data_IF_113501841334
#
_entry.id   IF_113501841334
#
_cell.length_a   1.000
_cell.length_b   1.000
_cell.length_c   1.000
_cell.angle_alpha   90.00
_cell.angle_beta   90.00
_cell.angle_gamma   90.00
#
_symmetry.space_group_name_H-M   'P 1'
#
loop_
_entity.id
_entity.type
_entity.pdbx_description
1 polymer ?
#
# COMPACT_ATOMS: atom_id res chain seq x y z
N UNK A 1 22.14 -38.26 -3.05
CA UNK A 1 21.26 -37.54 -2.23
C UNK A 1 22.29 -36.37 -2.02
N UNK A 2 23.05 -35.72 -2.39
CA UNK A 2 24.01 -34.06 -2.11
C UNK A 2 23.72 -33.56 -3.53
N UNK A 3 23.26 -33.88 -4.03
CA UNK A 3 22.74 -32.86 -5.59
C UNK A 3 21.46 -32.91 -5.37
N UNK A 4 20.91 -33.47 -5.34
CA UNK A 4 19.28 -33.35 -5.48
C UNK A 4 18.82 -32.09 -3.92
N UNK A 5 19.63 -31.95 -3.07
CA UNK A 5 19.54 -31.37 -1.75
C UNK A 5 20.20 -30.08 -1.68
N UNK A 6 21.23 -30.06 -2.61
CA UNK A 6 21.85 -28.77 -3.22
C UNK A 6 20.96 -28.03 -4.09
N UNK A 7 20.02 -28.93 -4.90
CA UNK A 7 19.18 -28.40 -5.34
C UNK A 7 18.06 -27.93 -4.90
N UNK A 8 17.72 -28.47 -4.18
CA UNK A 8 16.56 -27.94 -3.20
C UNK A 8 16.73 -26.68 -2.34
N UNK A 9 18.10 -26.71 -1.64
CA UNK A 9 18.44 -24.92 -0.88
C UNK A 9 18.33 -24.18 -1.72
N UNK A 10 19.22 -23.89 -3.07
CA UNK A 10 18.71 -23.50 -4.01
C UNK A 10 18.00 -22.65 -4.54
N UNK A 11 16.39 -23.50 -5.04
CA UNK A 11 15.62 -23.13 -5.29
C UNK A 11 15.09 -22.84 -3.84
N UNK A 12 15.01 -22.69 -2.66
CA UNK A 12 14.46 -22.15 -1.40
C UNK A 12 15.30 -20.80 -1.52
N UNK A 13 16.44 -20.91 -1.38
CA UNK A 13 16.62 -19.53 -1.39
C UNK A 13 16.34 -18.48 -2.60
N UNK A 14 16.37 -18.96 -3.75
CA UNK A 14 15.29 -18.44 -5.15
C UNK A 14 14.00 -17.97 -4.50
N UNK A 15 13.40 -18.59 -3.79
CA UNK A 15 11.86 -18.48 -3.42
C UNK A 15 12.22 -17.54 -2.47
N UNK A 16 12.83 -17.44 -1.61
CA UNK A 16 13.18 -16.97 -0.02
C UNK A 16 13.75 -15.56 -1.01
N UNK A 17 14.24 -15.10 -1.67
CA UNK A 17 14.72 -13.60 -2.31
C UNK A 17 13.54 -12.88 -3.65
N UNK A 18 12.52 -13.98 -4.16
CA UNK A 18 10.95 -13.40 -4.43
C UNK A 18 10.46 -12.62 -3.36
N UNK A 19 10.19 -13.39 -2.60
CA UNK A 19 9.14 -13.54 -1.48
C UNK A 19 9.68 -12.22 -0.43
N UNK A 20 10.72 -12.24 -1.00
CA UNK A 20 11.48 -10.30 -0.09
C UNK A 20 11.41 -9.13 -1.00
N UNK A 21 11.56 -9.41 -2.01
CA UNK A 21 10.92 -8.54 -3.05
C UNK A 21 9.55 -8.09 -2.88
N UNK A 22 8.90 -9.53 -3.39
CA UNK A 22 7.00 -9.53 -3.21
C UNK A 22 6.74 -8.49 -1.69
N UNK A 23 7.18 -8.58 -0.71
CA UNK A 23 7.21 -8.04 0.43
C UNK A 23 7.92 -6.64 0.34
N UNK A 24 8.92 -6.44 0.12
CA UNK A 24 9.02 -4.75 -0.43
C UNK A 24 8.38 -4.02 -1.45
N UNK A 25 8.28 -4.98 -1.96
CA UNK A 25 6.59 -4.03 -3.60
C UNK A 25 5.65 -4.11 -2.79
N UNK A 26 4.99 -4.93 -1.57
CA UNK A 26 3.62 -4.70 -1.38
C UNK A 26 3.81 -3.25 -0.18
N UNK A 27 5.04 -3.41 0.96
CA UNK A 27 4.98 -1.95 1.41
C UNK A 27 5.06 -1.04 0.51
N UNK A 28 5.99 -0.66 -0.37
CA UNK A 28 5.88 0.70 -0.74
C UNK A 28 4.54 0.92 -1.36
N UNK A 29 3.75 -0.09 -2.36
CA UNK A 29 2.78 0.16 -2.76
C UNK A 29 1.73 0.85 -1.79
N UNK A 30 1.73 -0.21 -0.33
CA UNK A 30 1.00 0.80 0.72
C UNK A 30 1.19 1.85 1.56
N UNK A 31 2.34 1.99 1.57
CA UNK A 31 3.06 3.58 1.81
C UNK A 31 2.38 4.50 1.02
N UNK A 32 2.62 4.44 -0.31
CA UNK A 32 1.74 5.54 -1.19
C UNK A 32 0.27 5.55 -1.10
N UNK A 33 -0.55 4.56 -0.81
CA UNK A 33 -2.09 4.62 -0.92
C UNK A 33 -1.77 5.80 0.53
N UNK A 34 -1.61 5.07 1.56
CA UNK A 34 -1.13 5.95 2.68
C UNK A 34 -1.04 6.90 2.72
N UNK A 35 0.01 7.54 1.95
CA UNK A 35 0.92 8.84 1.54
C UNK A 35 -1.04 9.93 1.17
N UNK A 36 -1.54 8.96 0.14
CA UNK A 36 -2.61 9.67 -0.59
C UNK A 36 -3.95 9.75 0.19
N UNK A 37 -4.11 9.17 1.13
CA UNK A 37 -5.49 9.11 1.83
C UNK A 37 -4.81 10.33 3.26
N UNK A 38 -3.18 10.24 3.55
CA UNK A 38 -3.29 11.36 4.25
C UNK A 38 -3.12 12.80 3.49
N UNK A 39 -2.95 12.82 2.58
CA UNK A 39 -3.34 14.24 1.87
C UNK A 39 -4.91 14.67 1.56
N UNK A 40 -6.04 13.62 1.28
CA UNK A 40 -6.86 14.04 1.43
C UNK A 40 -7.75 13.87 2.22
N UNK A 41 -7.23 13.61 3.55
CA UNK A 41 -8.13 13.60 5.12
C UNK A 41 -7.08 15.25 5.38
N UNK A 42 -6.01 15.89 5.25
CA UNK A 42 -5.64 16.88 5.61
C UNK A 42 -6.07 18.13 4.69
N UNK A 43 -6.67 18.05 2.83
CA UNK A 43 -7.55 18.30 2.14
C UNK A 43 -8.49 18.99 2.64
N UNK A 44 -9.59 17.61 3.43
CA UNK A 44 -10.85 17.50 3.77
C UNK A 44 -10.87 18.82 5.40
N UNK A 45 -9.92 18.73 6.01
CA UNK A 45 -9.90 19.46 6.75
C UNK A 45 -9.77 20.68 6.82
N UNK A 46 -8.39 20.92 5.90
CA UNK A 46 -8.80 22.37 5.71
C UNK A 46 -9.89 23.06 4.82
N UNK A 47 -10.32 22.26 4.12
CA UNK A 47 -11.73 22.79 3.52
C UNK A 47 -12.74 23.05 4.26
N UNK A 48 -13.02 22.04 5.27
CA UNK A 48 -13.79 22.21 6.44
C UNK A 48 -13.69 23.50 7.26
N UNK A 49 -12.59 23.77 7.88
CA UNK A 49 -11.83 25.04 8.55
C UNK A 49 -12.36 25.88 7.60
N UNK A 50 -12.18 26.21 6.07
CA UNK A 50 -12.17 27.28 5.38
C UNK A 50 -13.52 27.47 5.20
N UNK A 51 -14.68 26.89 4.86
CA UNK A 51 -15.74 26.95 4.89
C UNK A 51 -16.33 26.95 6.39
N UNK A 52 -16.23 26.47 7.39
CA UNK A 52 -16.52 27.42 8.44
C UNK A 52 -15.95 28.37 9.37
N UNK A 53 -14.86 29.14 8.73
CA UNK A 53 -14.15 30.60 8.72
C UNK A 53 -15.48 31.46 8.04
N UNK A 54 -15.65 30.63 6.41
CA UNK A 54 -16.24 31.58 5.90
C UNK A 54 -17.83 31.85 6.34
N UNK A 55 -18.44 30.63 6.90
CA UNK A 55 -19.71 30.95 7.58
C UNK A 55 -19.43 31.74 8.69
N UNK A 56 -18.19 32.06 9.84
CA UNK A 56 -18.29 32.46 10.59
C UNK A 56 -18.79 33.88 10.35
N UNK A 57 -17.78 34.48 9.10
CA UNK A 57 -17.33 35.98 8.48
C UNK A 57 -18.54 36.58 7.78
N UNK A 58 -19.86 35.30 7.53
CA UNK A 58 -21.05 35.60 6.96
C UNK A 58 -22.44 35.79 7.91
N UNK A 59 -21.69 35.77 9.61
CA UNK A 59 -22.50 36.02 10.75
C UNK A 59 -23.85 34.71 10.82
N UNK A 60 -23.44 33.32 9.92
CA UNK A 60 -24.21 32.98 10.14
C UNK A 60 -25.00 31.79 11.57
N UNK A 61 -23.61 31.53 12.28
CA UNK A 61 -24.28 31.18 13.37
C UNK A 61 -24.43 32.16 14.23
N UNK A 62 -24.21 33.40 14.62
CA UNK A 62 -25.16 34.58 15.01
C UNK A 62 -26.36 34.45 14.76
N UNK A 63 -26.65 34.34 13.51
CA UNK A 63 -28.22 34.15 12.96
C UNK A 63 -29.24 33.39 13.03
N UNK A 64 -28.37 31.65 13.95
CA UNK A 64 -29.84 30.59 13.37
C UNK A 64 -30.67 31.32 14.39
N UNK A 65 -30.60 31.74 15.40
CA UNK A 65 -31.90 31.98 16.51
C UNK A 65 -32.75 33.38 15.79
N UNK A 66 -32.51 33.69 14.77
CA UNK A 66 -32.98 35.13 14.22
C UNK A 66 -34.14 34.59 13.30
N UNK A 67 -35.70 34.83 13.75
CA UNK A 67 -36.61 34.49 12.97
C UNK A 67 -36.48 35.01 12.10
N UNK A 68 -37.09 33.74 11.03
CA UNK A 68 -37.63 34.18 9.68
C UNK A 68 -35.77 33.80 8.46
N UNK A 69 -34.61 33.64 9.00
CA UNK A 69 -33.39 32.67 8.83
C UNK A 69 -34.06 31.43 8.26
N UNK A 70 -32.98 31.30 7.16
CA UNK A 70 -33.68 30.23 6.02
C UNK A 70 -32.54 29.09 6.00
N UNK A 71 -31.45 29.56 5.96
CA UNK A 71 -29.97 29.03 6.03
C UNK A 71 -28.80 29.72 5.21
N UNK A 72 -27.87 28.93 4.73
CA UNK A 72 -26.65 29.48 4.03
C UNK A 72 -27.57 29.73 2.91
N UNK A 73 -26.88 30.35 1.50
CA UNK A 73 -27.11 30.39 0.09
C UNK A 73 -26.37 28.67 -0.30
N UNK A 74 -25.40 28.42 0.28
CA UNK A 74 -24.50 27.00 -0.19
C UNK A 74 -25.45 25.87 0.60
N UNK A 75 -26.22 26.11 1.59
CA UNK A 75 -26.71 24.52 2.13
C UNK A 75 -28.39 24.58 1.50
N UNK A 76 -28.68 25.80 0.67
CA UNK A 76 -29.84 26.00 -0.01
C UNK A 76 -30.10 25.36 -1.55
N UNK A 77 -28.34 25.04 -1.98
CA UNK A 77 -28.17 25.13 -3.62
C UNK A 77 -27.66 23.42 -3.71
N UNK A 78 -27.64 22.95 -5.03
CA UNK A 78 -26.96 21.91 -5.42
C UNK A 78 -26.41 22.26 -6.61
N UNK A 79 -25.34 22.47 -7.46
CA UNK A 79 -24.41 22.52 -8.25
C UNK A 79 -23.65 21.26 -9.17
N UNK A 80 -24.16 21.52 -10.46
CA UNK A 80 -23.57 19.83 -10.68
C UNK A 80 -21.94 20.12 -10.76
N UNK A 81 -21.66 18.86 -11.24
CA UNK A 81 -20.16 17.88 -11.12
C UNK A 81 -19.18 19.01 -11.87
N UNK A 82 -18.44 19.45 -11.56
CA UNK A 82 -17.02 20.04 -12.49
C UNK A 82 -17.84 21.83 -12.62
N UNK A 83 -18.83 22.43 -12.12
CA UNK A 83 -19.29 23.70 -12.58
C UNK A 83 -18.83 24.18 -10.86
N UNK A 84 -18.36 23.46 -9.63
CA UNK A 84 -18.13 24.10 -8.61
C UNK A 84 -17.57 25.79 -8.38
N UNK A 85 -16.09 25.27 -9.02
CA UNK A 85 -15.27 26.69 -8.89
C UNK A 85 -15.73 27.71 -9.95
N UNK A 86 -16.48 27.49 -11.13
CA UNK A 86 -17.30 28.84 -11.78
C UNK A 86 -18.35 29.43 -11.20
N UNK A 87 -19.35 28.38 -10.54
CA UNK A 87 -20.79 28.83 -9.49
C UNK A 87 -19.84 29.97 -8.23
N UNK A 88 -18.91 29.13 -7.21
CA UNK A 88 -18.34 30.19 -6.85
C UNK A 88 -17.57 31.68 -7.02
N UNK A 89 -16.77 31.39 -8.24
CA UNK A 89 -16.25 32.76 -8.85
C UNK A 89 -17.66 33.56 -9.06
N UNK A 90 -18.52 32.91 -9.79
CA UNK A 90 -19.99 33.72 -10.19
C UNK A 90 -20.79 34.78 -9.17
N UNK A 91 -20.99 33.68 -7.66
CA UNK A 91 -21.40 33.76 -6.58
C UNK A 91 -20.71 34.99 -5.22
N UNK A 92 -19.33 34.53 -5.42
CA UNK A 92 -18.43 35.23 -4.99
C UNK A 92 -19.25 34.95 -2.88
N UNK A 93 -19.13 36.05 -2.21
CA UNK A 93 -19.51 35.86 -0.77
C UNK A 93 -21.16 36.02 -0.94
N UNK A 94 -21.71 36.00 -2.08
CA UNK A 94 -23.27 35.79 -2.00
C UNK A 94 -23.30 34.28 -1.68
N UNK A 95 -22.17 33.42 -1.82
CA UNK A 95 -22.34 32.23 -1.74
C UNK A 95 -22.92 31.49 -0.35
N UNK A 96 -22.05 32.44 0.29
CA UNK A 96 -21.82 32.18 1.88
C UNK A 96 -22.69 32.72 2.54
N UNK A 97 -23.57 33.86 2.19
CA UNK A 97 -24.57 34.55 3.07
C UNK A 97 -25.67 34.06 3.10
N UNK A 98 -26.40 34.05 4.49
CA UNK A 98 -27.59 34.73 5.15
C UNK A 98 -28.71 34.53 4.73
N UNK A 99 -29.66 33.76 4.16
CA UNK A 99 -30.65 33.76 3.21
C UNK A 99 -31.69 33.61 4.09
N UNK A 100 -32.92 34.96 4.30
CA UNK A 100 -33.99 35.35 4.95
C UNK A 100 -35.34 35.31 3.99
N UNK A 101 -36.60 34.75 4.53
CA UNK A 101 -37.70 34.77 4.29
C UNK A 101 -38.27 36.50 3.43
N UNK A 102 -37.51 37.52 3.73
CA UNK A 102 -38.29 38.57 3.13
C UNK A 102 -37.67 39.60 3.75
N UNK A 103 -37.25 40.96 3.95
CA UNK A 103 -36.85 42.34 3.67
C UNK A 103 -37.01 42.55 5.07
N UNK A 104 -38.12 41.98 5.63
CA UNK A 104 -38.41 42.51 7.12
C UNK A 104 -37.06 41.63 8.14
N UNK A 105 -37.19 40.26 7.43
CA UNK A 105 -36.59 39.26 8.38
C UNK A 105 -34.72 40.02 8.14
N UNK A 106 -34.48 40.48 7.04
CA UNK A 106 -33.45 41.08 6.59
C UNK A 106 -32.96 42.19 7.38
N UNK A 107 -34.30 43.32 8.14
CA UNK A 107 -33.67 44.43 8.47
C UNK A 107 -33.40 43.79 10.41
N UNK A 108 -34.06 42.85 10.34
CA UNK A 108 -33.83 41.92 11.74
C UNK A 108 -32.84 41.66 12.02
N UNK A 109 -32.61 40.47 10.88
CA UNK A 109 -31.15 39.83 10.81
C UNK A 109 -29.83 41.60 11.13
N UNK A 110 -29.68 42.06 9.90
CA UNK A 110 -28.82 42.84 10.04
C UNK A 110 -28.22 43.68 11.38
N UNK A 111 -30.01 44.11 12.12
CA UNK A 111 -30.08 45.01 13.34
C UNK A 111 -29.40 44.13 14.46
N UNK A 112 -29.44 42.80 14.38
CA UNK A 112 -28.49 41.71 15.24
C UNK A 112 -27.54 41.68 15.03
N UNK A 113 -26.75 41.23 14.00
CA UNK A 113 -25.36 41.80 14.09
C UNK A 113 -24.86 42.60 14.09
N UNK A 114 -25.54 43.76 13.57
CA UNK A 114 -24.67 45.17 14.36
C UNK A 114 -24.77 45.36 15.68
N UNK A 115 -25.93 45.00 16.54
CA UNK A 115 -25.66 44.79 17.97
C UNK A 115 -24.62 44.10 18.46
N UNK A 116 -24.49 43.20 17.79
CA UNK A 116 -23.20 42.31 18.17
C UNK A 116 -22.06 41.96 17.88
N UNK A 117 -21.84 43.11 17.09
CA UNK A 117 -20.61 44.04 16.48
C UNK A 117 -20.09 42.93 15.40
N UNK A 118 -20.65 41.96 14.86
CA UNK A 118 -20.29 40.95 14.21
C UNK A 118 -20.53 41.45 12.66
N UNK A 119 -19.35 40.91 11.57
CA UNK A 119 -19.74 41.72 9.99
C UNK A 119 -20.77 40.24 9.54
N UNK A 120 -20.91 40.33 8.56
CA UNK A 120 -22.45 38.90 8.32
C UNK A 120 -22.90 39.97 6.77
N UNK A 121 -23.38 38.53 5.78
CA UNK A 121 -24.02 39.38 4.87
C UNK A 121 -25.33 38.64 4.85
N UNK A 122 -26.35 39.28 3.97
CA UNK A 122 -27.94 38.89 4.55
C UNK A 122 -28.36 39.00 2.98
N UNK A 123 -28.87 38.54 1.96
CA UNK A 123 -29.91 37.60 1.10
C UNK A 123 -31.39 37.79 1.53
N UNK A 124 -32.15 38.73 0.90
CA UNK A 124 -34.00 38.65 1.31
C UNK A 124 -34.44 38.08 0.02
N UNK A 125 -35.36 36.98 0.24
CA UNK A 125 -36.01 36.22 -0.65
C UNK A 125 -37.19 37.35 -1.10
N UNK A 126 -38.05 37.17 -2.16
CA UNK A 126 -39.18 37.69 -2.37
C UNK A 126 -38.74 39.41 -3.07
N UNK A 127 -37.29 39.72 -3.21
CA UNK A 127 -37.02 40.37 -4.03
C UNK A 127 -37.42 40.42 -5.24
N UNK A 128 -39.09 41.42 -6.20
CA UNK A 128 -39.20 41.23 -7.26
C UNK A 128 -38.05 42.17 -8.42
N UNK A 129 -37.56 41.80 -8.97
CA UNK A 129 -36.76 42.47 -10.19
C UNK A 129 -37.26 41.70 -11.66
N UNK A 130 -37.96 42.78 -12.48
CA UNK A 130 -38.13 42.80 -13.81
C UNK A 130 -36.35 42.86 -14.39
N UNK A 131 -35.59 41.86 -14.29
CA UNK A 131 -34.70 41.88 -15.12
C UNK A 131 -34.56 41.19 -16.53
N UNK A 132 -34.95 41.98 -17.22
CA UNK A 132 -34.98 41.33 -18.49
C UNK A 132 -33.70 40.47 -18.74
N UNK A 133 -33.40 39.82 -19.19
CA UNK A 133 -32.39 38.99 -19.51
C UNK A 133 -32.24 38.86 -21.59
N UNK A 134 -31.92 40.24 -21.47
CA UNK A 134 -31.89 40.57 -22.96
C UNK A 134 -30.54 40.12 -23.42
N UNK A 135 -29.14 39.66 -22.89
CA UNK A 135 -27.81 39.84 -23.07
C UNK A 135 -27.67 38.44 -23.97
N UNK A 136 -26.86 38.70 -25.34
CA UNK A 136 -26.77 37.29 -26.10
C UNK A 136 -26.26 37.13 -24.86
N UNK A 137 -26.08 35.69 -25.40
CA UNK A 137 -24.65 34.41 -24.18
C UNK A 137 -23.71 34.44 -25.80
N UNK A 138 -22.44 35.18 -25.26
CA UNK A 138 -21.41 34.94 -26.12
C UNK A 138 -21.06 33.52 -27.06
N UNK A 139 -20.82 33.54 -28.14
CA UNK A 139 -20.45 32.06 -28.69
C UNK A 139 -19.79 31.53 -28.22
N UNK A 140 -20.19 30.53 -27.89
CA UNK A 140 -19.12 29.14 -26.67
C UNK A 140 -19.65 29.09 -25.69
N UNK A 141 -20.06 30.40 -25.19
CA UNK A 141 -20.33 30.51 -23.14
C UNK A 141 -21.26 29.55 -22.69
N UNK A 142 -21.06 29.32 -21.60
CA UNK A 142 -22.63 28.41 -21.03
C UNK A 142 -23.04 29.70 -20.04
N UNK A 143 -24.18 29.28 -19.76
CA UNK A 143 -25.38 30.10 -18.78
C UNK A 143 -24.99 29.28 -17.56
N UNK A 144 -24.27 30.03 -16.54
CA UNK A 144 -24.13 29.63 -14.97
C UNK A 144 -25.26 29.08 -14.45
N UNK A 145 -26.25 29.34 -14.61
CA UNK A 145 -27.63 29.53 -13.87
C UNK A 145 -27.96 28.12 -14.16
N UNK A 146 -27.88 27.40 -15.50
CA UNK A 146 -28.49 26.48 -15.52
C UNK A 146 -27.69 24.87 -14.75
N UNK A 147 -26.72 25.04 -14.41
CA UNK A 147 -25.78 24.14 -13.53
C UNK A 147 -25.97 24.64 -11.78
N UNK A 148 -26.78 24.96 -11.73
CA UNK A 148 -27.12 25.81 -10.57
C UNK A 148 -28.85 25.60 -9.86
N UNK A 149 -29.65 24.33 -8.99
CA UNK A 149 -30.52 23.92 -8.62
C UNK A 149 -30.72 23.90 -7.22
N UNK A 150 -31.66 24.67 -6.65
CA UNK A 150 -32.44 24.42 -5.64
C UNK A 150 -33.89 23.83 -5.23
N UNK A 151 -34.03 22.89 -4.07
CA UNK A 151 -35.29 22.31 -4.24
C UNK A 151 -36.46 23.60 -3.94
N UNK A 152 -36.32 24.63 -3.78
CA UNK A 152 -37.16 25.72 -2.88
C UNK A 152 -37.30 26.68 -4.40
N UNK A 153 -38.10 26.88 -4.46
CA UNK A 153 -38.76 27.59 -5.74
C UNK A 153 -38.51 29.51 -5.09
N UNK A 154 -38.20 29.65 -4.28
CA UNK A 154 -38.69 31.15 -3.61
C UNK A 154 -36.82 31.46 -3.94
N UNK A 155 -36.00 30.31 -3.67
CA UNK A 155 -34.30 30.45 -3.94
C UNK A 155 -34.20 30.26 -4.95
N UNK A 156 -34.56 29.52 -5.98
CA UNK A 156 -34.30 29.13 -7.22
C UNK A 156 -34.61 30.59 -8.17
N UNK A 157 -35.43 31.67 -7.82
CA UNK A 157 -36.02 33.12 -8.16
C UNK A 157 -34.85 33.72 -7.91
N UNK A 158 -34.31 33.77 -6.28
CA UNK A 158 -32.91 34.49 -5.81
C UNK A 158 -31.71 34.28 -7.03
N UNK A 159 -31.26 32.83 -7.36
CA UNK A 159 -30.14 32.47 -8.11
C UNK A 159 -30.29 32.92 -9.62
N UNK A 160 -31.57 32.91 -10.09
CA UNK A 160 -32.16 33.88 -11.70
C UNK A 160 -31.58 35.38 -11.35
N UNK A 161 -31.71 35.87 -9.96
CA UNK A 161 -31.30 37.07 -10.05
C UNK A 161 -29.71 37.81 -9.54
N UNK A 162 -29.24 36.33 -9.02
CA UNK A 162 -28.07 36.49 -8.50
C UNK A 162 -26.94 35.84 -9.87
N UNK A 163 -27.38 35.72 -10.58
CA UNK A 163 -26.67 34.67 -12.15
C UNK A 163 -27.11 35.43 -13.53
N UNK A 164 -27.76 36.03 -13.35
CA UNK A 164 -28.82 36.74 -14.90
C UNK A 164 -27.35 36.95 -15.61
N UNK A 165 -26.44 37.47 -15.05
CA UNK A 165 -25.76 37.99 -16.24
C UNK A 165 -23.97 37.05 -16.07
N UNK A 166 -24.16 35.74 -15.95
CA UNK A 166 -22.96 34.95 -15.65
C UNK A 166 -23.29 34.35 -16.29
N UNK A 167 -21.99 34.10 -16.83
CA UNK A 167 -21.51 33.26 -18.09
C UNK A 167 -20.02 32.39 -17.88
N UNK A 168 -19.62 30.86 -18.03
CA UNK A 168 -19.04 30.54 -18.28
C UNK A 168 -18.14 30.58 -19.85
N UNK A 169 -16.95 30.95 -19.66
CA UNK A 169 -16.17 30.91 -21.19
C UNK A 169 -15.16 29.74 -21.11
N UNK A 170 -14.16 29.59 -21.97
CA UNK A 170 -13.21 28.37 -21.90
C UNK A 170 -11.85 28.62 -21.07
N UNK A 171 -11.94 30.10 -21.17
CA UNK A 171 -10.53 30.13 -20.51
C UNK A 171 -10.53 32.21 -20.74
N UNK A 172 -9.46 32.73 -19.88
CA UNK A 172 -9.62 33.60 -19.33
C UNK A 172 -9.02 35.00 -20.46
N UNK A 173 -8.42 34.24 -21.67
CA UNK A 173 -8.67 35.49 -22.62
C UNK A 173 -10.10 35.40 -23.37
N UNK A 174 -10.85 34.09 -23.61
CA UNK A 174 -12.06 34.93 -23.78
C UNK A 174 -13.26 35.26 -23.16
N UNK A 175 -12.82 35.41 -21.27
CA UNK A 175 -13.80 35.96 -20.44
C UNK A 175 -13.63 37.52 -20.46
N UNK A 176 -11.81 37.94 -21.06
CA UNK A 176 -11.99 39.48 -20.83
C UNK A 176 -12.94 39.51 -22.82
N UNK A 177 -12.52 39.11 -23.27
CA UNK A 177 -13.11 39.35 -24.73
C UNK A 177 -14.71 39.98 -24.88
N UNK A 178 -15.17 38.31 -23.90
CA UNK A 178 -16.49 38.32 -23.43
C UNK A 178 -16.64 39.92 -22.55
N UNK A 179 -16.35 40.70 -21.35
CA UNK A 179 -16.39 41.77 -20.78
C UNK A 179 -16.09 42.42 -21.32
N UNK A 180 -15.21 42.63 -22.13
CA UNK A 180 -15.35 43.86 -22.82
C UNK A 180 -16.34 44.52 -24.37
N UNK A 181 -17.24 43.12 -24.47
CA UNK A 181 -17.77 42.89 -25.94
C UNK A 181 -19.45 43.40 -24.97
N UNK A 182 -19.68 43.36 -23.95
CA UNK A 182 -20.99 43.16 -23.36
C UNK A 182 -20.67 43.45 -21.53
N UNK A 183 -20.19 44.91 -21.17
CA UNK A 183 -19.92 45.42 -19.83
C UNK A 183 -20.56 44.92 -18.75
N UNK A 184 -22.10 44.21 -19.12
CA UNK A 184 -22.96 43.90 -18.22
C UNK A 184 -22.54 42.31 -17.71
N UNK A 185 -21.47 40.95 -18.33
CA UNK A 185 -21.49 39.93 -18.38
C UNK A 185 -20.53 40.06 -17.18
N UNK A 186 -20.68 39.43 -16.37
CA UNK A 186 -19.61 38.47 -15.32
C UNK A 186 -19.39 37.12 -16.25
N UNK A 187 -17.81 36.70 -16.55
CA UNK A 187 -17.30 36.33 -17.12
C UNK A 187 -16.60 35.40 -15.91
N UNK A 188 -16.82 33.73 -15.95
CA UNK A 188 -16.34 32.59 -15.13
C UNK A 188 -15.47 31.89 -15.96
N UNK A 189 -14.24 31.04 -15.39
CA UNK A 189 -13.58 30.19 -16.25
C UNK A 189 -14.08 29.07 -15.43
N UNK A 190 -14.17 27.64 -16.13
CA UNK A 190 -13.64 26.26 -15.26
C UNK A 190 -12.44 26.58 -14.04
N UNK A 191 -11.73 26.90 -14.06
CA UNK A 191 -10.42 27.12 -13.05
C UNK A 191 -10.81 27.80 -12.00
N UNK A 192 -12.18 28.89 -12.21
CA UNK A 192 -12.91 29.68 -10.77
C UNK A 192 -12.08 30.82 -11.20
N UNK A 193 -11.39 31.56 -12.24
CA UNK A 193 -10.88 33.05 -12.87
C UNK A 193 -12.81 33.60 -13.10
N UNK A 194 -12.31 35.14 -12.49
CA UNK A 194 -13.82 35.89 -12.41
C UNK A 194 -13.36 37.51 -13.10
N UNK A 195 -13.61 37.66 -14.15
CA UNK A 195 -13.93 39.04 -14.80
C UNK A 195 -15.19 39.56 -14.98
N UNK A 196 -14.88 40.92 -14.75
CA UNK A 196 -16.05 41.88 -15.01
C UNK A 196 -15.46 43.05 -15.70
N UNK A 197 -16.03 44.46 -15.98
CA UNK A 197 -15.79 45.22 -16.73
C UNK A 197 -14.66 46.16 -16.07
N UNK A 198 -14.53 46.12 -14.81
CA UNK A 198 -13.43 46.67 -13.99
C UNK A 198 -12.90 46.03 -13.01
N UNK A 199 -12.88 44.43 -12.83
CA UNK A 199 -12.43 43.72 -12.01
C UNK A 199 -11.98 42.44 -12.49
N UNK A 200 -10.36 42.14 -12.63
CA UNK A 200 -10.02 40.63 -12.78
C UNK A 200 -9.63 40.04 -12.16
N UNK A 201 -9.75 38.79 -11.67
CA UNK A 201 -9.40 37.76 -10.69
C UNK A 201 -9.05 36.67 -11.46
N UNK A 202 -7.93 36.17 -10.84
CA UNK A 202 -7.56 34.77 -11.43
C UNK A 202 -7.74 33.64 -10.26
N UNK A 203 -8.84 32.61 -10.06
CA UNK A 203 -8.50 31.68 -9.46
C UNK A 203 -7.44 31.09 -9.43
N UNK A 204 -7.60 29.98 -8.32
CA UNK A 204 -7.17 28.89 -8.49
C UNK A 204 -7.73 27.36 -8.64
N UNK A 205 -7.23 26.40 -9.48
CA UNK A 205 -8.12 25.43 -9.75
C UNK A 205 -8.03 24.51 -8.55
N UNK A 206 -9.31 24.17 -8.14
CA UNK A 206 -9.74 23.25 -6.83
C UNK A 206 -9.22 24.27 -5.81
N UNK A 207 -9.53 25.64 -5.94
CA UNK A 207 -9.10 26.35 -4.05
C UNK A 207 -10.60 26.20 -3.63
N UNK A 208 -11.89 26.43 -4.46
CA UNK A 208 -12.69 26.68 -3.76
C UNK A 208 -13.64 26.26 -2.72
N UNK A 209 -12.98 26.52 -2.15
CA UNK A 209 -14.28 26.17 -0.20
C UNK A 209 -15.96 25.23 -0.55
N UNK A 210 -15.72 24.80 -1.65
CA UNK A 210 -17.36 25.02 -1.69
C UNK A 210 -17.65 23.38 -0.80
N UNK A 211 -19.05 22.85 -0.49
CA UNK A 211 -19.18 22.00 -0.19
C UNK A 211 -19.32 20.72 -0.67
N UNK A 212 -19.25 20.75 -2.14
CA UNK A 212 -19.10 19.83 -2.97
C UNK A 212 -17.62 19.05 -3.19
N UNK A 213 -16.72 20.50 -3.14
CA UNK A 213 -14.97 19.99 -2.99
C UNK A 213 -14.49 19.42 -1.43
N UNK A 214 -15.92 19.53 -0.73
CA UNK A 214 -15.24 18.87 0.55
C UNK A 214 -15.88 17.43 0.44
N UNK A 215 -17.03 17.45 -0.08
CA UNK A 215 -17.96 16.03 -0.63
C UNK A 215 -16.62 15.19 -1.04
N UNK A 216 -16.28 15.54 -2.49
CA UNK A 216 -14.91 15.10 -3.41
C UNK A 216 -13.79 14.83 -2.29
N UNK A 217 -13.46 15.54 -1.53
CA UNK A 217 -12.41 15.04 -0.69
C UNK A 217 -12.83 14.35 0.28
N UNK A 218 -13.85 14.48 1.21
CA UNK A 218 -14.06 13.14 1.59
C UNK A 218 -14.71 11.67 1.02
N UNK A 219 -15.30 11.79 0.18
CA UNK A 219 -15.30 10.42 -0.83
C UNK A 219 -13.75 10.09 -1.16
N UNK A 220 -12.66 11.03 -1.92
CA UNK A 220 -11.76 10.19 -2.33
C UNK A 220 -10.68 9.40 -0.49
N UNK A 221 -10.66 10.32 0.41
CA UNK A 221 -10.29 9.78 1.56
C UNK A 221 -10.38 8.18 2.05
N UNK A 222 -12.27 8.27 1.96
CA UNK A 222 -12.79 7.14 1.94
C UNK A 222 -12.66 5.78 1.45
N UNK A 223 -12.04 6.06 -0.07
CA UNK A 223 -12.07 5.22 -0.94
C UNK A 223 -10.46 5.08 -0.70
N UNK A 224 -9.49 5.66 -0.45
CA UNK A 224 -8.00 5.74 -0.36
C UNK A 224 -7.80 4.83 1.10
N UNK A 225 -9.41 4.81 2.01
CA UNK A 225 -8.58 4.35 3.47
C UNK A 225 -9.12 3.12 2.77
N UNK A 226 -10.46 2.44 2.21
CA UNK A 226 -10.71 0.98 1.90
C UNK A 226 -9.57 0.51 1.06
N UNK A 227 -8.71 1.10 0.12
CA UNK A 227 -7.63 0.44 -0.72
C UNK A 227 -6.86 0.06 0.52
N UNK A 228 -6.32 1.68 1.50
CA UNK A 228 -5.33 0.53 2.36
C UNK A 228 -5.67 -0.40 3.11
N UNK A 229 -6.81 -1.07 3.34
CA UNK A 229 -7.04 -2.01 4.16
C UNK A 229 -6.79 -2.87 3.04
N UNK A 230 -7.26 -2.93 1.83
CA UNK A 230 -6.53 -4.02 1.00
C UNK A 230 -5.08 -4.09 1.06
N UNK A 231 -4.39 -3.00 0.79
CA UNK A 231 -2.91 -3.31 0.56
C UNK A 231 -2.68 -3.63 1.99
N UNK A 232 -2.56 -3.14 3.24
CA UNK A 232 -2.55 -3.94 4.64
C UNK A 232 -2.26 -5.82 4.48
N UNK A 233 -3.57 -6.40 4.33
CA UNK A 233 -3.65 -7.29 4.02
C UNK A 233 -2.45 -8.17 2.97
N UNK A 234 -2.53 -7.23 2.04
CA UNK A 234 -1.26 -7.70 1.31
C UNK A 234 -0.01 -7.57 1.67
N UNK A 235 0.25 -6.46 2.60
CA UNK A 235 1.46 -7.19 3.42
C UNK A 235 1.73 -8.26 3.98
N UNK A 236 0.33 -8.60 4.86
CA UNK A 236 0.30 -9.34 5.63
C UNK A 236 0.97 -10.56 5.33
N UNK A 237 -0.27 -11.06 3.86
CA UNK A 237 0.57 -12.35 3.19
C UNK A 237 1.66 -12.23 2.82
N UNK A 238 2.23 -11.26 2.33
CA UNK A 238 3.57 -11.22 1.85
C UNK A 238 4.92 -11.47 2.72
N UNK A 239 4.24 -10.82 4.33
CA UNK A 239 5.16 -11.04 5.42
C UNK A 239 5.02 -12.79 5.64
N UNK A 240 3.76 -13.47 5.38
CA UNK A 240 4.12 -14.56 5.91
C UNK A 240 4.76 -15.31 4.83
N UNK A 241 4.47 -15.55 3.73
CA UNK A 241 5.40 -15.86 2.66
C UNK A 241 6.52 -15.95 2.72
N UNK A 242 7.18 -14.58 3.30
CA UNK A 242 8.64 -14.99 3.02
C UNK A 242 8.97 -15.17 4.37
N UNK A 243 8.16 -15.28 5.32
CA UNK A 243 8.72 -16.27 6.79
C UNK A 243 8.35 -17.59 6.56
N UNK A 244 8.05 -17.86 5.55
CA UNK A 244 7.53 -19.63 5.43
C UNK A 244 8.73 -19.88 4.81
N UNK A 245 9.43 -18.97 3.62
CA UNK A 245 10.21 -19.35 2.87
C UNK A 245 11.65 -19.37 3.45
N UNK A 246 11.74 -18.15 4.03
CA UNK A 246 13.00 -18.41 5.41
C UNK A 246 13.38 -19.81 5.98
N UNK A 247 11.70 -20.19 6.42
CA UNK A 247 11.77 -21.25 7.52
C UNK A 247 11.92 -22.97 6.53
N UNK A 248 11.96 -22.77 5.55
CA UNK A 248 12.13 -23.93 4.66
C UNK A 248 13.58 -23.79 4.01
N UNK A 249 14.21 -22.48 3.92
CA UNK A 249 15.64 -22.56 3.38
C UNK A 249 16.40 -23.23 4.84
N UNK A 250 16.20 -22.56 5.95
CA UNK A 250 16.98 -22.79 6.89
C UNK A 250 16.45 -24.58 7.53
N UNK A 251 15.30 -24.60 7.05
CA UNK A 251 15.53 -26.38 7.29
C UNK A 251 16.46 -27.47 6.47
N UNK A 252 16.00 -26.72 5.06
CA UNK A 252 16.87 -27.11 4.13
C UNK A 252 18.35 -27.10 4.51
N UNK A 253 18.96 -26.03 4.69
CA UNK A 253 20.46 -25.58 5.15
C UNK A 253 20.75 -26.47 6.22
N UNK A 254 19.92 -26.91 7.01
CA UNK A 254 20.32 -27.42 8.01
C UNK A 254 20.88 -28.84 7.50
N UNK A 255 19.48 -29.54 6.82
CA UNK A 255 19.23 -31.09 6.58
C UNK A 255 20.64 -31.42 5.38
N UNK A 256 21.96 -30.31 4.94
CA UNK A 256 22.53 -30.32 4.74
C UNK A 256 23.81 -30.33 4.78
N UNK A 257 23.78 -29.49 5.82
CA UNK A 257 25.01 -29.77 7.02
C UNK A 257 24.91 -30.73 7.83
N UNK A 258 24.03 -31.96 8.25
CA UNK A 258 23.93 -32.90 8.49
C UNK A 258 24.11 -33.76 7.83
N UNK A 259 23.88 -33.94 6.27
CA UNK A 259 24.71 -34.67 5.33
C UNK A 259 25.44 -35.04 5.34
N UNK A 260 26.37 -33.62 4.91
CA UNK A 260 27.97 -33.11 5.11
C UNK A 260 28.71 -33.67 6.18
N UNK A 261 27.68 -33.61 7.47
CA UNK A 261 28.73 -34.19 8.61
C UNK A 261 28.74 -35.70 8.61
N UNK A 262 27.74 -36.16 7.87
CA UNK A 262 27.46 -37.93 7.98
C UNK A 262 28.34 -38.41 6.83
N UNK A 263 28.36 -38.18 5.78
CA UNK A 263 29.48 -38.31 4.67
C UNK A 263 30.87 -37.69 5.36
N UNK A 264 30.87 -36.95 5.65
CA UNK A 264 32.50 -36.69 6.11
C UNK A 264 33.10 -37.84 7.32
N UNK A 265 32.43 -38.54 8.54
CA UNK A 265 32.35 -39.57 9.08
C UNK A 265 32.15 -41.01 8.74
N UNK A 266 31.70 -40.73 7.35
CA UNK A 266 31.35 -42.28 6.69
C UNK A 266 32.83 -41.91 5.96
N UNK A 267 33.41 -41.35 5.07
CA UNK A 267 34.61 -41.34 4.35
C UNK A 267 35.67 -41.71 5.46
N UNK A 268 35.82 -41.04 6.48
CA UNK A 268 36.86 -41.34 7.43
C UNK A 268 37.14 -42.81 8.28
N UNK A 269 35.65 -42.96 8.67
CA UNK A 269 35.28 -44.99 8.97
C UNK A 269 36.24 -45.15 7.81
N UNK A 270 35.09 -45.08 6.52
CA UNK A 270 36.15 -46.09 5.46
C UNK A 270 37.65 -46.11 5.08
N UNK A 271 38.38 -44.93 5.68
CA UNK A 271 39.29 -44.72 5.53
C UNK A 271 40.45 -45.67 6.55
N UNK A 272 39.62 -45.61 7.58
CA UNK A 272 40.28 -46.58 8.71
C UNK A 272 40.18 -47.60 9.08
N UNK A 273 38.98 -48.58 8.20
CA UNK A 273 38.41 -49.69 7.66
C UNK A 273 39.78 -49.93 6.99
N UNK A 274 39.71 -49.32 5.82
CA UNK A 274 41.02 -49.47 4.43
C UNK A 274 42.54 -49.76 5.59
N UNK A 275 42.61 -49.25 6.26
CA UNK A 275 44.08 -49.03 6.59
C UNK A 275 44.55 -49.82 7.27
N UNK A 276 42.92 -50.48 8.49
CA UNK A 276 43.56 -51.75 9.35
C UNK A 276 43.02 -53.00 8.43
N UNK A 277 42.35 -52.66 7.20
CA UNK A 277 42.36 -54.04 6.45
C UNK A 277 43.78 -54.47 5.65
N UNK A 278 44.52 -52.84 4.99
CA UNK A 278 45.80 -53.30 4.72
C UNK A 278 47.27 -53.70 5.79
N UNK A 279 46.82 -53.40 6.57
CA UNK A 279 47.43 -54.24 8.13
C UNK A 279 47.27 -55.41 8.23
N UNK A 280 46.38 -55.90 8.39
CA UNK A 280 46.07 -57.29 8.73
C UNK A 280 46.18 -58.14 7.50
N UNK A 281 46.37 -57.48 5.71
CA UNK A 281 47.00 -58.19 5.03
C UNK A 281 48.17 -58.34 5.34
N UNK A 282 48.79 -57.46 5.40
CA UNK A 282 50.36 -57.58 5.64
C UNK A 282 50.92 -58.27 6.78
N UNK A 283 50.29 -58.22 7.69
CA UNK A 283 50.66 -59.09 8.94
C UNK A 283 50.26 -60.69 8.58
N UNK A 284 49.24 -61.02 7.65
CA UNK A 284 48.83 -62.42 7.27
C UNK A 284 49.97 -62.72 6.36
N UNK A 285 50.65 -61.72 5.63
CA UNK A 285 51.37 -62.42 4.58
C UNK A 285 52.88 -62.60 5.32
N UNK A 286 52.57 -61.99 6.41
CA UNK A 286 54.46 -61.70 7.13
C UNK A 286 54.12 -63.39 8.30
N UNK A 287 53.00 -63.73 8.46
CA UNK A 287 52.69 -64.86 9.23
C UNK A 287 52.94 -66.51 7.78
N UNK A 288 52.63 -66.12 6.96
CA UNK A 288 52.64 -67.59 6.32
C UNK A 288 53.89 -67.97 5.94
N UNK A 289 55.28 -67.34 6.17
CA UNK A 289 56.67 -67.85 6.02
C UNK A 289 56.49 -68.80 7.48
N UNK A 290 56.03 -68.06 8.58
CA UNK A 290 56.31 -68.77 9.89
C UNK A 290 55.48 -70.01 9.80
N UNK A 291 54.06 -69.89 9.32
CA UNK A 291 53.48 -71.04 9.21
C UNK A 291 54.12 -72.08 8.07
N UNK A 292 54.89 -71.88 7.37
CA UNK A 292 55.23 -72.89 6.72
C UNK A 292 56.91 -73.09 7.65
N UNK A 293 57.07 -73.10 7.85
CA UNK A 293 58.50 -73.13 8.67
C UNK A 293 57.89 -74.18 9.84
N UNK A 294 56.94 -73.98 10.67
CA UNK A 294 56.23 -74.66 11.41
C UNK A 294 55.73 -76.32 10.90
N UNK A 295 55.01 -76.02 10.08
CA UNK A 295 54.61 -77.50 9.18
C UNK A 295 55.82 -77.94 8.64
N UNK A 296 56.83 -77.64 7.74
CA UNK A 296 57.94 -78.69 7.91
C UNK A 296 58.68 -78.73 9.22
N UNK A 297 58.67 -77.72 10.13
CA UNK A 297 59.13 -78.71 11.52
C UNK A 297 58.18 -80.09 12.07
N UNK A 298 57.19 -79.81 12.08
CA UNK A 298 56.04 -80.39 12.58
C UNK A 298 55.91 -82.22 11.71
N UNK A 299 55.99 -82.28 10.02
CA UNK A 299 56.32 -82.78 9.52
C UNK A 299 58.01 -83.81 9.89
N UNK A 300 58.58 -83.27 9.70
CA UNK A 300 60.26 -83.73 10.05
C UNK A 300 60.13 -84.44 11.45
N UNK A 301 59.51 -84.18 12.45
CA UNK A 301 58.57 -84.27 13.68
C UNK A 301 58.27 -85.21 13.78
N UNK A 302 57.06 -85.65 13.13
CA UNK A 302 55.97 -87.01 13.17
C UNK A 302 57.14 -88.01 11.66
N UNK A 303 57.72 -87.68 11.40
CA UNK A 303 58.79 -88.83 10.42
C UNK A 303 59.86 -89.50 11.61
N UNK A 304 60.28 -88.93 12.09
CA UNK A 304 61.14 -88.92 13.47
C UNK A 304 60.58 -89.86 14.36
N UNK A 305 59.21 -89.59 14.45
CA UNK A 305 58.48 -90.33 15.22
C UNK A 305 58.28 -91.45 15.08
N UNK A 306 57.98 -92.36 14.21
CA UNK A 306 57.58 -92.86 13.19
C UNK A 306 58.87 -93.97 12.98
N UNK A 307 60.10 -93.22 12.57
CA UNK A 307 60.92 -93.85 12.66
C UNK A 307 61.83 -94.59 14.18
N UNK A 308 61.53 -93.23 15.24
CA UNK A 308 61.37 -94.22 16.42
C UNK A 308 60.69 -95.18 16.87
N UNK A 309 59.32 -94.98 16.29
CA UNK A 309 58.30 -96.35 16.77
C UNK A 309 58.65 -97.78 16.30
N UNK A 310 59.54 -97.60 14.46
CA UNK A 310 59.52 -98.89 13.95
C UNK A 310 61.09 -99.12 14.84
N UNK A 311 62.07 -98.26 15.30
CA UNK A 311 63.02 -99.01 15.84
C UNK A 311 63.24 -99.72 17.29
N UNK A 312 62.29 -98.69 17.91
CA UNK A 312 62.10 -99.34 19.58
C UNK A 312 61.65 -100.75 19.56
N UNK A 313 61.00 -101.61 18.80
CA UNK A 313 60.33 -102.82 18.89
C UNK A 313 61.88 -103.92 18.18
N UNK A 314 62.48 -103.40 17.39
CA UNK A 314 63.62 -104.22 16.91
C UNK A 314 64.89 -104.03 18.17
N UNK A 315 64.88 -102.86 18.77
CA UNK A 315 65.43 -102.92 19.68
C UNK A 315 65.17 -103.73 21.04
N UNK A 316 64.47 -103.42 21.26
CA UNK A 316 63.49 -104.56 22.67
C UNK A 316 63.81 -105.51 21.99
N UNK A 317 63.77 -106.31 21.04
CA UNK A 317 63.91 -107.69 20.59
C UNK A 317 65.73 -108.17 20.47
N UNK A 318 66.49 -107.10 20.17
CA UNK A 318 68.23 -107.41 20.66
C UNK A 318 68.16 -107.32 21.49
N UNK A 319 67.55 -106.70 22.98
CA UNK A 319 67.98 -106.52 24.14
C UNK A 319 67.34 -107.60 24.93
N UNK A 320 66.29 -108.56 24.19
CA UNK A 320 65.70 -109.79 24.99
C UNK A 320 66.54 -110.82 24.28
N UNK A 321 67.37 -110.35 23.30
CA UNK A 321 67.78 -111.61 22.74
C UNK A 321 69.30 -111.90 23.04
N UNK A 322 70.10 -111.06 23.33
CA UNK A 322 71.39 -110.36 24.42
C UNK A 322 70.85 -110.60 26.04
N UNK A 323 69.97 -110.81 26.49
CA UNK A 323 69.55 -110.98 27.75
C UNK A 323 69.43 -112.52 27.83
N UNK A 324 69.01 -113.22 26.43
CA UNK A 324 69.19 -114.54 26.99
C UNK A 324 70.16 -115.52 26.46
N UNK A 325 71.65 -114.38 26.24
CA UNK A 325 72.45 -115.19 25.83
C UNK A 325 73.76 -115.01 26.95
#
# INVERSE_FOLDING_TARGET
VEVPLVNEVTEAESRRLSAEAELETAVSTRNAVASELARWQARSEALQLALDSARARAGAEKLKDVSGVVGTLLDLVVIDEGWEASVEAALGEALLSVVVENTESARRALAHLRSASTSGAVLALGAKSEVVITGLVPAGALRIREHVRSTRKDVSDLLDLLLATSVQVKDWTAAVDAVMSDPRLVAVTPEGDRFTTTGWRIGVAGGGATGAALEDALNNAETSKSELAVRDEAVRIAQTEQQSARSRESELQKRLDANDAAFTAASEALARVQSERREAATESEGLLPTLGEIEERLNRLKARVAELEHLVPSLEQEEAAEAEA
#
